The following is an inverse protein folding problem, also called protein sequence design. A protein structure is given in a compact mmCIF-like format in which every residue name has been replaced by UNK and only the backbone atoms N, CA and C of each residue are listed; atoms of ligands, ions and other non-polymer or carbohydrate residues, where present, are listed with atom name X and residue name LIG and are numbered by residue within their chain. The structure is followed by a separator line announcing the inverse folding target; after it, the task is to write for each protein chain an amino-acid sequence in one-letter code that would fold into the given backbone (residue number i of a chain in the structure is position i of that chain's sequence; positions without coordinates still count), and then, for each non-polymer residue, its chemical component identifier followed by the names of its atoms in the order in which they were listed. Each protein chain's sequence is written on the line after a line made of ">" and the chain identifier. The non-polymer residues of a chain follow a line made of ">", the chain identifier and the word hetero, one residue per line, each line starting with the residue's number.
data_IF_493729125950
#
_entry.id   IF_493729125950
#
_cell.length_a   1.000
_cell.length_b   1.000
_cell.length_c   1.000
_cell.angle_alpha   90.00
_cell.angle_beta   90.00
_cell.angle_gamma   90.00
#
_symmetry.space_group_name_H-M   'P 1'
#
loop_
_entity.id
_entity.type
_entity.pdbx_description
1 polymer ?
#
# COMPACT_ATOMS: atom_id res chain seq x y z
N UNK A 1 17.79 -24.43 -5.46
CA UNK A 1 16.79 -23.36 -5.45
C UNK A 1 15.96 -24.44 -4.56
N UNK A 2 15.37 -24.49 -3.01
CA UNK A 2 15.05 -25.55 -2.04
C UNK A 2 13.35 -24.30 -1.92
N UNK A 3 11.99 -24.93 -2.25
CA UNK A 3 10.68 -23.93 -1.60
C UNK A 3 10.20 -24.54 -0.82
N UNK A 4 10.88 -24.60 0.48
CA UNK A 4 9.49 -24.92 1.69
C UNK A 4 8.21 -24.31 1.61
N UNK A 5 7.20 -25.16 1.95
CA UNK A 5 5.55 -24.85 1.72
C UNK A 5 5.30 -25.47 2.85
N UNK A 6 5.48 -24.64 3.97
CA UNK A 6 4.88 -25.15 5.28
C UNK A 6 3.16 -24.95 5.24
N UNK A 7 2.72 -25.73 5.80
CA UNK A 7 0.80 -25.77 6.44
C UNK A 7 0.79 -25.23 7.89
N UNK A 8 2.11 -25.76 8.81
CA UNK A 8 1.34 -25.12 10.10
C UNK A 8 2.60 -23.90 10.45
N UNK A 9 2.40 -23.38 11.73
CA UNK A 9 3.08 -22.39 12.74
C UNK A 9 4.21 -23.20 13.15
N UNK A 10 4.36 -24.55 13.56
CA UNK A 10 5.10 -25.68 13.92
C UNK A 10 6.34 -26.09 12.92
N UNK A 11 5.71 -26.11 11.11
CA UNK A 11 6.48 -26.32 10.42
C UNK A 11 7.38 -25.06 10.08
N UNK A 12 6.68 -23.64 10.15
CA UNK A 12 7.32 -22.20 9.70
C UNK A 12 8.63 -22.37 11.16
N UNK A 13 8.23 -22.72 12.29
CA UNK A 13 9.02 -22.78 13.05
C UNK A 13 10.33 -23.62 12.98
N UNK A 14 10.68 -24.89 12.78
CA UNK A 14 11.32 -25.62 12.44
C UNK A 14 11.87 -25.41 11.28
N UNK A 15 11.01 -24.75 10.30
CA UNK A 15 12.60 -24.26 8.87
C UNK A 15 13.03 -23.13 9.24
N UNK A 16 12.54 -21.90 10.29
CA UNK A 16 13.32 -20.93 10.98
C UNK A 16 14.22 -21.48 11.52
N UNK A 17 14.15 -22.41 12.33
CA UNK A 17 15.29 -23.03 13.37
C UNK A 17 16.43 -23.40 12.75
N UNK A 18 15.91 -24.64 11.51
CA UNK A 18 17.36 -24.86 10.62
C UNK A 18 18.04 -23.84 10.32
N UNK A 19 17.59 -22.95 9.30
CA UNK A 19 17.75 -21.60 8.51
C UNK A 19 18.53 -20.81 9.64
N UNK A 20 18.40 -20.37 10.74
CA UNK A 20 19.13 -19.78 11.43
C UNK A 20 20.39 -20.63 12.24
N UNK A 21 20.25 -22.08 12.25
CA UNK A 21 21.46 -23.07 12.88
C UNK A 21 22.49 -23.09 11.33
N UNK A 22 21.88 -23.40 10.13
CA UNK A 22 22.77 -23.52 9.01
C UNK A 22 23.22 -22.04 8.02
N UNK A 23 22.62 -20.91 9.23
CA UNK A 23 23.33 -19.45 8.58
C UNK A 23 22.35 -19.16 7.56
N UNK A 24 21.19 -19.76 6.54
CA UNK A 24 20.90 -20.29 5.67
C UNK A 24 19.68 -18.79 5.24
N UNK A 25 19.98 -17.90 4.18
CA UNK A 25 18.54 -16.64 4.29
C UNK A 25 17.93 -17.53 2.92
N UNK A 26 16.40 -17.17 3.69
CA UNK A 26 15.35 -17.25 3.24
C UNK A 26 14.61 -16.33 2.50
N UNK A 27 14.20 -16.17 1.16
CA UNK A 27 13.24 -15.58 0.72
C UNK A 27 11.41 -15.74 1.25
N UNK A 28 10.78 -14.74 2.37
CA UNK A 28 9.82 -15.23 2.97
C UNK A 28 8.70 -14.00 1.68
N UNK A 29 7.65 -15.38 1.61
CA UNK A 29 6.58 -15.04 0.30
C UNK A 29 5.46 -15.43 0.64
N UNK A 30 4.31 -15.04 0.74
CA UNK A 30 2.57 -15.35 0.16
C UNK A 30 2.93 -15.95 -1.15
N UNK A 31 2.03 -15.33 -1.67
CA UNK A 31 1.24 -15.33 -3.20
C UNK A 31 2.55 -14.73 -4.46
N UNK A 32 3.70 -14.26 -3.48
CA UNK A 32 4.43 -13.04 -4.40
C UNK A 32 3.70 -12.10 -4.80
N UNK A 33 2.89 -11.61 -4.94
CA UNK A 33 2.27 -10.52 -5.80
C UNK A 33 3.08 -9.32 -5.84
N UNK A 34 4.23 -8.97 -4.65
CA UNK A 34 5.21 -7.96 -4.39
C UNK A 34 5.99 -8.52 -4.57
N UNK A 35 6.20 -9.45 -4.81
CA UNK A 35 8.32 -10.05 -5.23
C UNK A 35 8.90 -8.93 -5.92
N UNK A 36 8.37 -7.98 -6.67
CA UNK A 36 8.17 -7.06 -7.70
C UNK A 36 9.35 -5.46 -6.95
N UNK A 37 8.87 -5.68 -5.51
CA UNK A 37 9.17 -4.52 -4.70
C UNK A 37 10.09 -4.47 -3.74
N UNK A 38 11.37 -3.80 -3.93
CA UNK A 38 12.48 -4.13 -2.82
C UNK A 38 13.16 -4.60 -3.96
N UNK A 39 14.55 -4.48 -3.63
CA UNK A 39 15.74 -5.18 -3.91
C UNK A 39 15.71 -6.27 -3.89
N UNK A 40 16.03 -6.74 -5.62
CA UNK A 40 16.82 -8.10 -5.87
C UNK A 40 17.15 -9.31 -4.29
N UNK A 41 16.33 -10.05 -4.24
CA UNK A 41 16.98 -11.33 -3.28
C UNK A 41 18.04 -12.04 -3.85
N UNK A 42 19.26 -12.10 -3.51
CA UNK A 42 19.84 -13.45 -3.72
C UNK A 42 19.89 -15.00 -2.42
N UNK A 43 18.91 -15.44 -3.01
CA UNK A 43 18.86 -16.40 -1.78
C UNK A 43 18.38 -17.94 -2.90
N UNK A 44 18.96 -18.71 -1.81
CA UNK A 44 18.79 -20.61 -2.45
C UNK A 44 17.58 -21.14 -2.00
N UNK A 45 17.26 -20.58 -0.81
CA UNK A 45 15.59 -21.25 -0.24
C UNK A 45 14.34 -19.96 -0.33
N UNK A 46 13.44 -20.93 -0.44
CA UNK A 46 12.43 -19.77 -0.15
C UNK A 46 11.34 -19.90 0.80
N UNK A 47 10.77 -19.17 1.37
CA UNK A 47 9.62 -20.00 2.46
C UNK A 47 8.39 -19.18 2.09
N UNK A 48 7.48 -20.27 1.62
CA UNK A 48 6.39 -19.99 0.60
C UNK A 48 5.18 -20.31 1.60
N UNK A 49 4.81 -19.27 2.23
CA UNK A 49 3.39 -19.02 3.41
C UNK A 49 2.00 -19.35 2.15
N UNK A 50 1.96 -19.66 0.97
CA UNK A 50 0.91 -19.85 0.41
C UNK A 50 -0.32 -20.89 1.24
N UNK A 51 0.66 -22.00 1.31
CA UNK A 51 -0.36 -23.20 1.78
C UNK A 51 -0.82 -22.80 3.52
N UNK A 52 -0.21 -21.53 4.24
CA UNK A 52 -0.98 -21.40 5.43
C UNK A 52 -2.27 -20.75 5.64
N UNK A 53 -3.15 -21.04 5.21
CA UNK A 53 -4.04 -20.62 5.51
C UNK A 53 -5.37 -21.05 5.72
N UNK A 54 -6.72 -20.03 6.14
CA UNK A 54 -8.03 -19.98 6.78
C UNK A 54 -7.72 -19.11 7.86
N UNK A 55 -9.43 -18.83 8.33
CA UNK A 55 -9.90 -18.67 8.81
C UNK A 55 -9.96 -18.87 10.14
N UNK A 56 -9.69 -18.16 11.21
CA UNK A 56 -9.17 -19.05 12.59
C UNK A 56 -10.59 -18.25 13.66
N UNK A 57 -10.82 -17.19 13.09
CA UNK A 57 -11.97 -16.40 14.08
C UNK A 57 -12.55 -15.44 13.21
N UNK A 58 -13.54 -15.83 13.34
CA UNK A 58 -14.47 -14.11 12.63
C UNK A 58 -15.43 -13.91 13.60
N UNK A 59 -15.72 -13.09 14.30
CA UNK A 59 -16.73 -12.57 15.11
C UNK A 59 -17.11 -11.12 14.75
N UNK A 60 -18.48 -11.42 13.77
CA UNK A 60 -19.19 -9.78 13.05
C UNK A 60 -19.47 -8.92 14.06
N UNK A 61 -20.00 -9.38 15.38
CA UNK A 61 -20.64 -8.43 16.11
C UNK A 61 -20.00 -7.29 16.59
N UNK A 62 -18.20 -8.34 17.04
CA UNK A 62 -17.54 -7.57 17.65
C UNK A 62 -16.15 -6.61 16.61
N UNK A 63 -16.77 -6.91 15.93
CA UNK A 63 -15.55 -6.82 14.42
C UNK A 63 -14.37 -7.09 14.08
N UNK A 64 -14.20 -8.30 14.63
CA UNK A 64 -12.35 -8.64 14.48
C UNK A 64 -12.61 -9.65 13.99
N UNK A 65 -11.37 -10.02 12.66
CA UNK A 65 -10.60 -10.76 12.15
C UNK A 65 -9.63 -11.38 12.57
N UNK A 66 -9.68 -13.38 12.91
CA UNK A 66 -8.15 -13.44 12.51
C UNK A 66 -8.07 -14.63 11.55
N UNK A 67 -6.84 -14.63 11.27
CA UNK A 67 -6.58 -15.71 9.87
C UNK A 67 -5.02 -15.75 10.08
N UNK A 68 -4.66 -16.80 9.16
CA UNK A 68 -3.30 -17.03 9.00
C UNK A 68 -2.78 -16.51 7.74
N UNK A 69 -1.61 -16.12 7.95
CA UNK A 69 -0.72 -15.07 7.26
C UNK A 69 -0.92 -15.56 5.54
N UNK A 70 -0.86 -16.94 5.14
CA UNK A 70 -1.29 -16.97 4.04
C UNK A 70 -2.24 -16.86 3.22
N UNK A 71 -3.50 -16.66 4.14
CA UNK A 71 -4.59 -16.44 3.58
C UNK A 71 -4.87 -15.98 2.09
N UNK A 72 -5.53 -16.26 1.45
CA UNK A 72 -5.88 -14.58 0.08
C UNK A 72 -6.42 -14.13 0.43
N UNK A 73 -6.04 -12.61 0.38
CA UNK A 73 -7.02 -11.11 0.57
C UNK A 73 -8.50 -11.48 -0.26
N UNK A 74 -8.69 -11.69 -1.25
CA UNK A 74 -9.99 -12.38 -1.51
C UNK A 74 -11.04 -13.13 -1.04
N UNK A 75 -10.60 -14.03 -0.53
CA UNK A 75 -11.01 -14.75 0.61
C UNK A 75 -11.76 -14.01 1.81
N UNK A 76 -11.02 -13.08 2.24
CA UNK A 76 -10.93 -12.35 3.12
C UNK A 76 -12.26 -11.56 2.89
N UNK A 77 -11.70 -10.82 1.46
CA UNK A 77 -12.86 -9.38 1.48
C UNK A 77 -14.41 -9.66 1.29
N UNK A 78 -14.45 -11.28 0.67
CA UNK A 78 -15.51 -11.96 0.33
C UNK A 78 -16.42 -12.16 1.50
N UNK A 79 -15.73 -13.00 2.35
CA UNK A 79 -16.32 -13.30 3.65
C UNK A 79 -16.45 -12.15 5.09
N UNK A 80 -16.09 -11.07 4.42
CA UNK A 80 -16.43 -9.55 5.09
C UNK A 80 -18.07 -9.46 4.80
N UNK A 81 -17.55 -9.27 2.81
CA UNK A 81 -18.59 -8.66 2.17
C UNK A 81 -19.92 -9.23 2.49
N UNK A 82 -19.79 -10.71 2.71
CA UNK A 82 -21.20 -11.78 3.00
C UNK A 82 -21.52 -10.91 4.08
N UNK A 83 -21.40 -10.33 5.20
CA UNK A 83 -21.63 -9.76 6.08
C UNK A 83 -21.61 -8.25 6.43
N UNK A 84 -21.53 -7.95 5.45
CA UNK A 84 -21.53 -6.27 5.32
C UNK A 84 -20.69 -5.27 5.71
N UNK A 85 -19.96 -5.93 6.01
CA UNK A 85 -18.44 -5.25 6.40
C UNK A 85 -17.41 -5.39 5.60
N UNK A 86 -16.21 -4.40 5.72
CA UNK A 86 -14.95 -4.49 5.00
C UNK A 86 -13.51 -4.34 5.92
N UNK A 87 -12.38 -4.51 5.13
CA UNK A 87 -11.55 -3.43 5.43
C UNK A 87 -11.61 -1.96 5.01
N UNK A 88 -11.47 -1.15 6.03
CA UNK A 88 -11.30 0.31 6.05
C UNK A 88 -10.80 0.95 5.12
N UNK A 89 -9.21 0.61 5.32
CA UNK A 89 -8.00 0.78 5.05
C UNK A 89 -7.77 0.60 3.51
N UNK A 90 -8.93 -0.06 2.84
CA UNK A 90 -8.50 -0.85 1.12
C UNK A 90 -7.35 -1.14 0.76
N UNK A 91 -6.54 -2.13 1.00
CA UNK A 91 -5.67 -2.78 0.80
C UNK A 91 -5.16 -2.76 -0.79
N UNK A 92 -4.34 -2.43 -1.43
CA UNK A 92 -4.11 -2.32 -3.06
C UNK A 92 -3.31 -3.52 -3.02
N UNK A 93 -4.21 -3.66 -4.58
CA UNK A 93 -3.91 -4.73 -4.89
C UNK A 93 -2.68 -4.52 -6.27
N UNK A 94 -1.11 -4.91 -5.29
CA UNK A 94 -0.10 -4.70 -6.94
C UNK A 94 -0.21 -5.81 -7.95
N UNK A 95 -0.75 -6.96 -7.59
CA UNK A 95 -0.66 -7.36 -8.88
C UNK A 95 -0.45 -7.00 -10.23
N UNK A 96 -1.95 -6.30 -10.75
CA UNK A 96 -1.92 -5.88 -12.21
C UNK A 96 -0.84 -4.87 -12.14
N UNK A 97 -0.45 -3.87 -11.45
CA UNK A 97 0.88 -3.22 -11.68
C UNK A 97 2.15 -3.75 -11.77
N UNK A 98 2.47 -5.14 -11.15
CA UNK A 98 3.49 -5.79 -11.70
C UNK A 98 3.53 -6.74 -11.95
N UNK A 99 2.88 -7.35 -12.50
CA UNK A 99 2.41 -8.75 -13.13
C UNK A 99 3.08 -8.65 -15.00
N UNK A 100 3.30 -7.60 -15.22
CA UNK A 100 3.81 -7.17 -17.06
C UNK A 100 2.54 -7.70 -17.42
N UNK A 101 1.39 -8.11 -17.03
CA UNK A 101 0.11 -8.57 -18.39
C UNK A 101 -0.56 -8.07 -17.99
N UNK A 102 -1.32 -7.23 -19.10
CA UNK A 102 -3.00 -6.01 -19.10
C UNK A 102 -3.98 -7.10 -18.71
N UNK A 103 -4.50 -6.86 -17.36
CA UNK A 103 -5.95 -7.55 -17.38
C UNK A 103 -5.90 -9.08 -16.93
N UNK A 104 -4.67 -9.76 -16.61
CA UNK A 104 -4.48 -10.22 -16.07
C UNK A 104 -4.26 -9.97 -14.17
N UNK A 105 -5.37 -10.56 -13.58
CA UNK A 105 -5.51 -10.15 -12.02
C UNK A 105 -3.95 -10.74 -11.87
N UNK A 106 -3.07 -10.63 -11.07
CA UNK A 106 -2.16 -11.14 -10.39
C UNK A 106 -2.47 -11.94 -9.18
N UNK A 107 -1.98 -12.95 -8.73
CA UNK A 107 -2.89 -13.88 -7.69
C UNK A 107 -2.57 -12.51 -6.38
N UNK A 108 -4.00 -12.52 -5.77
CA UNK A 108 -4.11 -11.29 -4.87
C UNK A 108 -3.37 -11.69 -3.86
N UNK A 109 -3.10 -10.67 -3.32
CA UNK A 109 -2.34 -10.75 -2.34
C UNK A 109 -2.45 -11.55 -0.68
N UNK A 110 -1.70 -12.28 0.39
CA UNK A 110 -2.37 -12.28 1.74
C UNK A 110 -2.31 -11.53 2.43
N UNK A 111 -3.27 -12.02 3.70
CA UNK A 111 -3.63 -11.31 4.72
C UNK A 111 -1.95 -10.33 5.66
N UNK A 112 -1.08 -11.54 6.02
CA UNK A 112 0.19 -11.27 6.06
C UNK A 112 0.68 -10.45 5.04
N UNK A 113 1.08 -10.31 4.01
CA UNK A 113 1.58 -9.52 2.73
C UNK A 113 0.80 -8.09 3.06
N UNK A 114 -0.55 -8.07 3.30
CA UNK A 114 -0.94 -6.59 3.09
C UNK A 114 -0.33 -6.33 4.89
N UNK A 115 -0.24 -6.98 5.47
CA UNK A 115 0.41 -6.39 6.90
C UNK A 115 1.91 -6.06 7.01
N UNK A 116 2.48 -6.88 6.47
CA UNK A 116 4.27 -6.86 5.84
C UNK A 116 4.52 -5.52 4.97
N UNK A 117 3.53 -5.19 3.93
CA UNK A 117 3.94 -3.90 3.19
C UNK A 117 3.00 -2.58 3.78
N UNK A 118 2.46 -2.87 4.39
CA UNK A 118 1.38 -2.11 5.89
C UNK A 118 0.21 -1.12 4.40
N UNK A 119 -0.49 -2.06 3.60
CA UNK A 119 -1.48 -1.87 2.79
C UNK A 119 -2.06 -0.31 3.09
N UNK A 120 -2.86 0.62 2.15
CA UNK A 120 -4.03 1.29 2.38
C UNK A 120 -4.18 1.76 0.85
N UNK A 121 -5.21 2.01 0.70
CA UNK A 121 -5.95 2.39 -0.36
C UNK A 121 -6.29 4.08 -0.15
N UNK A 122 -7.48 4.55 -1.14
CA UNK A 122 -7.29 6.42 -0.99
C UNK A 122 -8.63 6.69 -0.33
N UNK A 123 -8.97 5.74 0.87
CA UNK A 123 -9.79 5.98 2.30
C UNK A 123 -8.37 6.23 3.52
N UNK A 124 -7.35 6.21 2.92
CA UNK A 124 -6.26 6.60 4.20
C UNK A 124 -6.02 7.40 5.22
N UNK A 125 -6.68 8.64 4.25
CA UNK A 125 -6.99 10.19 5.19
C UNK A 125 -7.64 9.65 6.33
N UNK A 126 -8.83 8.94 6.03
CA UNK A 126 -10.37 8.84 6.88
C UNK A 126 -10.00 7.47 7.93
N UNK A 127 -9.25 6.70 7.51
CA UNK A 127 -9.20 4.94 7.63
C UNK A 127 -7.83 4.56 8.07
N UNK A 128 -7.03 5.18 7.76
CA UNK A 128 -5.60 5.06 8.18
C UNK A 128 -5.36 3.79 7.13
N UNK A 129 -4.36 3.06 7.71
CA UNK A 129 -3.33 1.84 7.01
C UNK A 129 -3.55 0.51 7.51
N UNK A 130 -2.91 -0.43 7.18
CA UNK A 130 -3.08 -1.81 7.89
C UNK A 130 -3.02 -1.77 9.05
N UNK A 131 -1.58 -1.02 9.01
CA UNK A 131 -0.73 -1.02 10.78
C UNK A 131 -2.18 -0.21 11.86
N UNK A 132 -3.26 0.25 11.37
CA UNK A 132 -3.92 1.34 12.37
C UNK A 132 -5.36 0.16 12.67
N UNK A 133 -4.88 -0.96 11.92
CA UNK A 133 -6.24 -1.94 12.00
C UNK A 133 -5.92 -2.87 12.54
N UNK A 134 -4.23 -3.32 12.92
CA UNK A 134 -3.99 -4.55 13.07
C UNK A 134 -3.88 -4.83 14.86
N UNK A 135 -4.93 -5.54 15.75
CA UNK A 135 -4.60 -5.61 16.87
C UNK A 135 -3.96 -6.86 17.57
N UNK A 136 -2.91 -7.62 16.52
CA UNK A 136 -2.66 -8.61 17.11
C UNK A 136 -1.98 -9.46 15.92
N UNK A 137 -0.74 -10.38 16.29
CA UNK A 137 0.07 -11.11 15.49
C UNK A 137 0.75 -12.21 16.47
N UNK A 138 0.54 -13.89 15.42
CA UNK A 138 1.57 -14.78 15.84
C UNK A 138 2.64 -14.87 14.69
N UNK A 139 3.69 -14.78 15.23
CA UNK A 139 5.23 -14.86 14.18
C UNK A 139 6.37 -15.62 15.22
N UNK A 140 7.05 -16.06 14.03
CA UNK A 140 8.72 -16.31 14.32
C UNK A 140 9.53 -15.75 14.25
N UNK A 141 10.51 -15.35 14.95
CA UNK A 141 11.39 -14.50 14.78
C UNK A 141 12.79 -15.09 13.85
N UNK A 142 14.04 -14.72 13.48
CA UNK A 142 15.13 -15.19 12.64
C UNK A 142 15.77 -15.40 13.74
N UNK A 143 15.51 -15.34 14.79
CA UNK A 143 16.18 -16.09 16.20
C UNK A 143 15.30 -17.87 16.01
N UNK A 144 14.44 -18.25 15.52
CA UNK A 144 13.66 -19.30 15.28
C UNK A 144 12.97 -19.68 17.00
N UNK A 145 12.72 -18.47 17.29
CA UNK A 145 11.49 -18.08 18.74
C UNK A 145 10.46 -17.41 17.93
N UNK A 146 9.32 -18.41 18.79
CA UNK A 146 7.99 -17.77 18.17
C UNK A 146 7.03 -16.90 19.37
N UNK A 147 7.12 -16.15 18.89
CA UNK A 147 6.01 -14.88 19.71
C UNK A 147 4.54 -14.23 19.14
N UNK A 148 4.16 -14.09 20.21
CA UNK A 148 2.52 -13.62 19.98
C UNK A 148 2.65 -12.17 20.88
N UNK A 149 1.70 -10.76 20.13
CA UNK A 149 1.88 -9.71 20.42
C UNK A 149 0.22 -9.10 20.34
N UNK A 150 -0.12 -8.15 20.88
CA UNK A 150 -1.45 -7.84 20.90
C UNK A 150 -2.54 -8.83 21.33
N UNK A 151 -3.92 -8.72 20.87
CA UNK A 151 -4.53 -10.28 21.24
C UNK A 151 -5.80 -9.66 20.31
N UNK A 152 -7.17 -9.63 20.40
CA UNK A 152 -8.54 -9.38 20.10
C UNK A 152 -9.11 -8.15 20.35
N UNK A 153 -8.77 -7.22 21.57
CA UNK A 153 -9.14 -6.60 21.84
C UNK A 153 -8.49 -5.00 21.64
N UNK A 154 -9.26 -3.57 20.99
CA UNK A 154 -8.68 -2.82 20.70
C UNK A 154 -7.85 -1.61 21.91
N UNK A 155 -7.85 -2.10 22.91
CA UNK A 155 -6.30 -1.59 23.74
C UNK A 155 -6.13 -2.78 24.67
N UNK A 156 -4.38 -2.68 23.97
CA UNK A 156 -3.81 -3.46 24.83
C UNK A 156 -2.76 -2.63 25.44
N UNK A 157 -2.64 -2.56 27.08
CA UNK A 157 -2.02 -1.79 27.73
C UNK A 157 -0.79 -2.32 28.46
N UNK A 158 -0.84 -3.34 27.59
CA UNK A 158 0.95 -4.32 28.77
C UNK A 158 2.08 -5.06 27.37
N UNK A 159 3.11 -4.41 27.62
CA UNK A 159 4.51 -4.70 26.71
C UNK A 159 3.96 -3.28 25.49
N UNK A 160 5.40 -3.70 24.54
CA UNK A 160 5.68 -3.12 23.02
C UNK A 160 4.33 -3.94 22.43
N UNK A 161 3.83 -2.97 21.45
CA UNK A 161 3.05 -3.03 20.47
C UNK A 161 4.33 -3.66 19.17
N UNK A 162 4.30 -4.62 19.64
CA UNK A 162 5.06 -5.47 18.32
C UNK A 162 4.20 -6.13 16.88
N UNK A 163 2.73 -5.88 17.41
CA UNK A 163 1.96 -5.87 16.54
C UNK A 163 2.39 -4.72 15.03
N UNK A 164 2.46 -3.76 15.15
CA UNK A 164 2.38 -2.32 14.91
C UNK A 164 4.04 -2.27 14.29
N UNK A 165 4.55 -2.57 15.03
CA UNK A 165 6.05 -2.93 14.47
C UNK A 165 5.99 -3.94 13.25
N UNK A 166 5.32 -5.06 13.11
CA UNK A 166 5.46 -5.66 11.96
C UNK A 166 5.01 -5.18 10.51
N UNK A 167 3.91 -4.23 10.88
CA UNK A 167 3.86 -2.94 9.32
C UNK A 167 4.94 -2.88 8.61
N UNK A 168 5.06 -2.77 7.67
CA UNK A 168 5.94 -2.24 6.46
C UNK A 168 7.19 -2.81 7.16
N UNK A 169 7.53 -4.06 7.83
CA UNK A 169 8.66 -4.91 7.72
C UNK A 169 9.18 -5.70 6.39
N UNK A 170 8.40 -5.98 5.79
CA UNK A 170 8.84 -6.73 4.40
C UNK A 170 8.98 -7.72 4.88
N UNK A 171 8.60 -8.75 5.86
CA UNK A 171 9.27 -9.79 6.26
C UNK A 171 10.62 -10.17 6.81
N UNK A 172 11.12 -8.68 7.01
CA UNK A 172 12.64 -9.05 7.41
C UNK A 172 12.89 -9.07 8.59
N UNK A 173 12.03 -8.67 9.79
CA UNK A 173 11.74 -8.98 11.27
C UNK A 173 11.59 -10.60 12.08
N UNK A 174 10.47 -10.72 11.20
CA UNK A 174 9.75 -12.23 11.07
C UNK A 174 8.80 -12.74 10.35
N UNK A 175 8.84 -13.89 10.10
CA UNK A 175 7.49 -14.69 9.77
C UNK A 175 6.16 -14.83 10.20
N UNK A 176 5.30 -14.07 9.44
CA UNK A 176 4.12 -13.87 10.21
C UNK A 176 3.59 -14.94 10.14
N UNK A 177 3.00 -15.70 10.92
CA UNK A 177 1.84 -17.05 11.20
C UNK A 177 0.20 -16.77 11.10
N UNK A 178 0.17 -15.87 11.86
CA UNK A 178 -1.57 -15.37 11.88
C UNK A 178 -1.42 -13.92 12.36
N UNK A 179 -2.54 -13.24 11.74
CA UNK A 179 -2.85 -11.84 12.67
C UNK A 179 -4.31 -11.52 12.20
N UNK A 180 -4.61 -10.45 13.48
CA UNK A 180 -5.61 -9.97 13.88
C UNK A 180 -6.05 -8.83 13.40
N UNK A 181 -7.31 -8.43 12.56
CA UNK A 181 -7.43 -7.68 12.26
C UNK A 181 -9.18 -7.13 12.55
N UNK A 182 -8.97 -5.60 13.20
CA UNK A 182 -10.35 -4.85 13.43
C UNK A 182 -11.07 -4.43 11.82
N UNK A 183 -11.68 -5.48 11.68
CA UNK A 183 -13.06 -4.94 10.83
C UNK A 183 -13.72 -3.61 10.79
N UNK A 184 -14.74 -3.20 9.81
CA UNK A 184 -15.37 -2.20 10.04
C UNK A 184 -17.11 -2.58 9.31
N UNK A 185 -17.94 -1.89 9.45
CA UNK A 185 -19.23 -1.70 8.76
C UNK A 185 -19.21 -1.13 7.16
N UNK A 186 -19.10 -2.26 5.80
CA UNK A 186 -19.40 -1.21 4.83
C UNK A 186 -20.22 -0.11 4.83
N UNK A 187 -20.02 0.48 3.47
CA UNK A 187 -21.07 2.14 3.87
C UNK A 187 -22.47 1.82 3.21
N UNK A 188 -23.20 1.90 3.44
CA UNK A 188 -25.13 1.96 2.61
C UNK A 188 -24.68 1.67 1.43
N UNK A 189 -24.35 3.33 1.22
CA UNK A 189 -23.72 4.05 -0.17
C UNK A 189 -23.13 4.73 -0.60
N UNK A 190 -22.67 4.92 -1.59
CA UNK A 190 -21.56 5.61 -2.26
C UNK A 190 -21.37 6.68 -3.11
N UNK A 191 -21.39 7.62 -3.25
CA UNK A 191 -21.60 8.81 -4.67
C UNK A 191 -19.93 9.51 -4.80
N UNK A 192 -19.65 9.41 -5.92
CA UNK A 192 -18.67 10.48 -5.80
C UNK A 192 -18.79 11.92 -6.94
N UNK A 193 -18.50 12.65 -6.41
CA UNK A 193 -18.55 14.14 -6.89
C UNK A 193 -17.15 14.46 -7.80
N UNK A 194 -17.57 14.01 -8.79
CA UNK A 194 -16.16 14.94 -9.98
C UNK A 194 -16.40 16.58 -10.18
N UNK A 195 -15.61 17.37 -9.33
CA UNK A 195 -15.20 18.55 -10.54
C UNK A 195 -14.26 18.24 -11.71
N UNK A 196 -14.42 18.81 -12.92
CA UNK A 196 -14.27 18.49 -14.83
C UNK A 196 -13.31 19.70 -14.38
N UNK A 197 -12.11 19.23 -15.75
CA UNK A 197 -11.28 20.45 -16.10
C UNK A 197 -10.74 21.25 -15.43
N UNK A 198 -9.80 20.96 -14.25
CA UNK A 198 -9.24 21.58 -13.12
C UNK A 198 -7.67 20.99 -13.29
N UNK A 199 -6.93 22.19 -13.17
CA UNK A 199 -5.21 21.77 -13.10
C UNK A 199 -4.63 21.10 -11.84
N UNK A 200 -3.65 21.08 -11.87
CA UNK A 200 -3.10 20.12 -10.65
C UNK A 200 -3.26 21.37 -9.48
N UNK A 201 -2.65 22.40 -9.46
CA UNK A 201 -2.90 23.49 -7.99
C UNK A 201 -4.43 23.48 -8.38
N UNK A 202 -5.28 23.90 -8.96
CA UNK A 202 -6.54 24.30 -8.57
C UNK A 202 -7.40 23.00 -7.81
N UNK A 203 -7.11 21.07 -8.55
CA UNK A 203 -7.19 20.35 -7.63
C UNK A 203 -6.86 20.56 -6.60
N UNK A 204 -5.82 20.55 -6.45
CA UNK A 204 -5.25 20.35 -4.83
C UNK A 204 -6.19 20.97 -4.00
N UNK A 205 -6.21 22.55 -4.26
CA UNK A 205 -7.12 23.55 -3.34
C UNK A 205 -8.81 23.26 -3.59
N UNK A 206 -9.05 22.56 -4.27
CA UNK A 206 -10.72 22.11 -4.56
C UNK A 206 -10.76 20.90 -3.44
N UNK A 207 -9.56 19.95 -3.19
CA UNK A 207 -9.60 19.03 -2.46
C UNK A 207 -9.43 19.14 -1.07
N UNK A 208 -8.66 20.35 -0.84
CA UNK A 208 -8.26 20.63 0.76
C UNK A 208 -9.53 21.93 1.06
N UNK A 209 -10.50 22.46 -0.06
CA UNK A 209 -11.72 22.78 0.88
C UNK A 209 -12.92 21.46 0.92
N UNK A 210 -12.68 20.88 0.55
CA UNK A 210 -13.46 19.96 0.64
C UNK A 210 -13.40 18.85 1.63
N UNK A 211 -12.51 18.60 1.90
CA UNK A 211 -12.03 17.67 3.09
C UNK A 211 -12.03 18.47 4.27
N UNK A 212 -12.07 20.16 4.22
CA UNK A 212 -12.05 21.05 5.33
C UNK A 212 -13.03 21.25 5.76
N UNK A 213 -14.54 20.83 4.94
CA UNK A 213 -15.70 20.93 4.89
C UNK A 213 -16.50 19.90 6.14
N UNK A 214 -17.02 20.10 6.49
CA UNK A 214 -18.44 19.17 7.28
C UNK A 214 -18.96 17.65 6.24
N UNK A 215 -18.55 17.77 5.24
CA UNK A 215 -19.12 16.54 3.85
C UNK A 215 -18.58 15.33 4.47
N UNK A 216 -17.65 15.37 5.32
CA UNK A 216 -16.92 14.29 5.89
C UNK A 216 -16.28 12.97 4.18
N UNK A 217 -15.87 13.79 3.76
CA UNK A 217 -14.80 12.90 2.20
C UNK A 217 -14.02 12.49 2.74
N UNK A 218 -14.44 10.74 2.36
CA UNK A 218 -13.50 9.58 2.56
C UNK A 218 -12.42 9.66 1.57
N UNK A 219 -12.24 10.08 0.87
CA UNK A 219 -11.27 10.03 -0.35
C UNK A 219 -11.28 11.36 -1.32
N UNK A 220 -10.25 11.73 -2.13
CA UNK A 220 -9.89 12.68 -2.53
C UNK A 220 -8.77 12.50 -3.88
N UNK A 221 -8.82 12.46 -4.91
CA UNK A 221 -8.05 12.28 -5.70
C UNK A 221 -8.13 12.84 -7.08
N UNK A 222 -6.99 13.28 -7.48
CA UNK A 222 -7.26 14.00 -9.01
C UNK A 222 -6.04 13.15 -9.86
N UNK A 223 -6.94 13.29 -11.53
CA UNK A 223 -6.64 12.68 -12.39
C UNK A 223 -6.53 13.52 -13.52
N UNK A 224 -5.15 13.78 -13.72
CA UNK A 224 -4.93 14.90 -14.87
C UNK A 224 -5.85 14.33 -16.29
N UNK A 225 -5.79 14.92 -17.32
CA UNK A 225 -6.90 14.70 -18.38
C UNK A 225 -6.20 12.94 -19.44
N UNK A 226 -4.84 12.68 -19.40
CA UNK A 226 -4.34 11.50 -19.74
C UNK A 226 -4.66 10.28 -19.10
N UNK A 227 -4.56 10.21 -17.56
CA UNK A 227 -5.00 9.59 -16.81
C UNK A 227 -6.48 8.92 -16.67
N UNK A 228 -7.51 10.20 -16.67
CA UNK A 228 -8.87 10.23 -16.64
C UNK A 228 -8.87 8.90 -17.94
N UNK A 229 -8.78 8.96 -18.43
CA UNK A 229 -9.09 8.08 -19.54
C UNK A 229 -8.50 6.57 -19.80
N UNK A 230 -7.79 6.58 -18.50
CA UNK A 230 -7.34 5.16 -18.69
C UNK A 230 -8.09 4.59 -17.32
N UNK A 231 -9.04 5.37 -16.49
CA UNK A 231 -9.44 4.86 -15.46
C UNK A 231 -11.42 5.04 -15.68
N UNK A 232 -11.87 3.12 -15.26
CA UNK A 232 -12.99 3.64 -15.38
C UNK A 232 -13.57 3.03 -17.00
N UNK A 233 -12.20 2.43 -17.82
CA UNK A 233 -12.25 2.45 -19.23
C UNK A 233 -12.77 3.70 -19.99
N UNK A 234 -12.40 4.70 -19.29
CA UNK A 234 -12.85 6.25 -19.98
C UNK A 234 -13.89 6.75 -20.15
N UNK A 235 -15.11 5.80 -19.61
CA UNK A 235 -16.66 6.06 -19.46
C UNK A 235 -16.78 7.78 -18.68
N UNK A 236 -15.90 8.08 -17.84
CA UNK A 236 -16.11 8.98 -17.58
C UNK A 236 -15.68 10.61 -18.07
N UNK A 237 -15.81 10.42 -19.26
CA UNK A 237 -14.82 11.48 -20.15
C UNK A 237 -13.76 12.06 -20.02
N UNK A 238 -12.84 12.97 -21.39
CA UNK A 238 -11.35 12.46 -21.33
C UNK A 238 -10.84 13.65 -20.42
N UNK A 239 -11.73 14.79 -20.03
CA UNK A 239 -11.01 15.86 -19.36
C UNK A 239 -10.57 15.68 -17.83
N UNK A 240 -9.64 16.36 -17.50
CA UNK A 240 -9.32 16.05 -15.84
C UNK A 240 -10.05 15.74 -15.04
N UNK A 241 -10.44 14.98 -13.78
CA UNK A 241 -11.39 14.58 -12.98
C UNK A 241 -10.33 15.03 -11.63
N UNK A 242 -10.83 15.67 -10.53
CA UNK A 242 -10.81 15.62 -9.52
C UNK A 242 -11.89 15.15 -8.92
N UNK A 243 -11.81 14.23 -8.08
CA UNK A 243 -12.82 13.13 -7.47
C UNK A 243 -12.88 13.24 -6.05
N UNK A 244 -14.21 13.33 -5.18
CA UNK A 244 -14.64 13.15 -3.86
C UNK A 244 -15.31 12.65 -3.41
N UNK A 245 -14.86 11.43 -2.71
CA UNK A 245 -15.69 10.18 -2.15
C UNK A 245 -16.58 10.20 -0.90
N UNK A 246 -18.43 10.65 -1.41
CA UNK A 246 -19.05 10.17 0.08
C UNK A 246 -19.32 9.13 0.19
N UNK A 247 -19.65 8.95 1.34
CA UNK A 247 -19.84 7.19 1.86
C UNK A 247 -20.46 7.52 2.82
N UNK A 248 -21.55 6.63 3.26
CA UNK A 248 -22.48 6.61 4.36
C UNK A 248 -23.89 6.11 4.25
N UNK A 249 -24.85 6.57 5.31
CA UNK A 249 -26.20 6.26 5.19
C UNK A 249 -26.86 7.65 3.99
N UNK A 250 -28.15 6.65 3.26
CA UNK A 250 -27.95 7.57 1.95
C UNK A 250 -28.41 8.63 2.14
N UNK A 251 -29.80 9.06 2.96
CA UNK A 251 -30.08 10.57 3.32
C UNK A 251 -28.90 11.48 3.47
N UNK A 252 -27.99 11.18 4.67
CA UNK A 252 -26.61 11.76 4.75
C UNK A 252 -25.62 12.04 3.70
N UNK A 253 -25.84 11.09 2.81
CA UNK A 253 -24.70 11.06 1.26
C UNK A 253 -25.34 12.23 0.47
N UNK A 254 -26.53 12.16 0.61
CA UNK A 254 -27.27 13.60 -0.52
C UNK A 254 -27.23 14.69 0.34
N UNK A 255 -27.25 14.88 1.49
CA UNK A 255 -26.92 15.84 1.98
C UNK A 255 -25.65 16.72 1.73
N UNK A 256 -24.70 15.83 1.77
CA UNK A 256 -23.19 16.39 2.21
C UNK A 256 -22.69 16.39 0.94
N UNK A 257 -23.69 15.63 -0.09
CA UNK A 257 -22.77 15.65 -1.76
C UNK A 257 -23.69 17.22 -2.30
N UNK A 258 -24.94 17.64 -2.13
CA UNK A 258 -25.16 18.95 -2.45
C UNK A 258 -24.39 20.03 -1.56
N UNK A 259 -24.24 19.91 -0.25
CA UNK A 259 -23.28 20.99 0.29
C UNK A 259 -21.98 20.95 -0.32
N UNK A 260 -21.11 19.79 -0.74
CA UNK A 260 -19.90 19.82 -1.68
C UNK A 260 -20.35 20.95 -3.14
N UNK A 261 -21.66 20.39 -3.58
CA UNK A 261 -21.85 20.72 -4.85
C UNK A 261 -21.75 23.02 -4.98
N UNK A 262 -22.70 23.24 -3.53
CA UNK A 262 -22.86 24.39 -3.37
C UNK A 262 -21.52 25.34 -3.14
N UNK A 263 -20.11 24.21 -2.62
CA UNK A 263 -19.18 24.48 -1.91
C UNK A 263 -18.19 24.84 -2.75
N UNK A 264 -18.16 23.95 -4.13
CA UNK A 264 -17.77 23.73 -5.72
C UNK A 264 -17.82 24.06 -6.42
N UNK A 265 -19.07 24.71 -6.63
CA UNK A 265 -19.89 24.93 -8.06
C UNK A 265 -19.42 25.90 -8.94
N UNK A 266 -18.65 27.05 -8.04
CA UNK A 266 -17.45 27.94 -8.96
C UNK A 266 -16.22 27.00 -9.38
N UNK A 267 -15.90 26.37 -8.72
CA UNK A 267 -14.27 25.40 -9.18
C UNK A 267 -14.60 25.17 -10.77
N UNK A 268 -15.55 24.58 -11.00
CA UNK A 268 -15.36 23.97 -12.75
C UNK A 268 -17.20 23.04 -12.72
N UNK A 269 -17.30 22.77 -13.60
CA UNK A 269 -18.06 21.34 -14.11
C UNK A 269 -18.85 20.67 -13.37
N UNK A 270 -19.44 20.12 -12.47
CA UNK A 270 -19.63 18.97 -11.76
C UNK A 270 -20.65 18.05 -12.15
N UNK A 271 -19.97 16.67 -11.80
CA UNK A 271 -20.65 15.73 -12.31
C UNK A 271 -20.97 14.41 -10.84
N UNK A 272 -22.06 13.90 -10.74
CA UNK A 272 -22.26 12.55 -9.71
C UNK A 272 -21.71 11.71 -10.08
N UNK A 273 -21.24 10.54 -9.89
CA UNK A 273 -21.49 9.33 -10.26
C UNK A 273 -21.29 8.35 -9.21
N UNK A 274 -22.29 7.37 -8.87
CA UNK A 274 -22.69 7.17 -7.65
C UNK A 274 -22.18 5.07 -8.32
N UNK A 275 -22.87 4.74 -6.96
CA UNK A 275 -22.92 3.52 -6.63
C UNK A 275 -21.33 2.35 -7.74
N UNK A 276 -21.95 0.98 -8.40
CA UNK A 276 -21.04 0.47 -8.76
C UNK A 276 -19.73 1.25 -9.54
N UNK A 277 -20.53 2.30 -10.41
CA UNK A 277 -19.63 3.42 -11.42
C UNK A 277 -18.60 4.08 -10.38
N UNK A 278 -19.11 4.45 -9.68
CA UNK A 278 -18.39 5.18 -8.30
C UNK A 278 -16.71 4.33 -7.86
N UNK A 279 -17.69 3.22 -7.23
CA UNK A 279 -16.49 2.07 -6.62
C UNK A 279 -15.25 1.43 -7.86
N UNK A 280 -16.26 1.41 -8.86
CA UNK A 280 -14.78 1.35 -9.57
C UNK A 280 -14.07 1.82 -9.89
N UNK A 281 -14.45 3.64 -9.88
CA UNK A 281 -13.14 4.63 -9.92
C UNK A 281 -12.39 4.17 -9.21
N UNK A 282 -12.55 4.05 -7.75
CA UNK A 282 -11.82 3.67 -6.91
C UNK A 282 -11.16 2.66 -6.66
N UNK A 283 -11.25 1.64 -7.43
CA UNK A 283 -10.75 0.44 -7.42
C UNK A 283 -9.21 0.48 -8.37
N UNK A 284 -10.06 1.61 -9.40
CA UNK A 284 -8.92 1.39 -10.57
C UNK A 284 -7.40 2.63 -9.86
N UNK A 285 -7.54 3.44 -8.97
CA UNK A 285 -7.68 4.67 -8.59
C UNK A 285 -6.73 3.80 -7.25
N UNK A 286 -6.73 2.72 -6.90
CA UNK A 286 -6.68 2.11 -5.24
C UNK A 286 -5.00 1.28 -5.87
N UNK A 287 -5.54 0.65 -7.31
CA UNK A 287 -4.62 -0.23 -7.49
C UNK A 287 -3.57 0.15 -9.05
N UNK A 288 -3.89 1.70 -8.97
CA UNK A 288 -2.79 2.18 -9.15
C UNK A 288 -3.05 1.67 -11.10
N UNK A 289 -4.37 1.54 -11.42
CA UNK A 289 -4.59 0.76 -12.95
C UNK A 289 -4.50 1.81 -13.88
N UNK A 290 -4.21 3.30 -13.63
CA UNK A 290 -3.56 3.31 -14.87
C UNK A 290 -2.49 3.46 -15.40
N UNK A 291 -1.20 2.74 -14.75
CA UNK A 291 -0.04 2.16 -14.77
C UNK A 291 0.01 1.19 -15.29
N UNK A 292 -0.88 0.26 -14.99
CA UNK A 292 -0.90 -1.26 -14.73
C UNK A 292 -1.03 -1.77 -16.58
N UNK A 293 -0.72 -0.96 -17.27
CA UNK A 293 -0.49 -1.30 -18.66
C UNK A 293 0.21 -2.30 -19.56
N UNK A 294 1.13 -3.44 -18.55
CA UNK A 294 1.80 -4.27 -19.18
C UNK A 294 3.42 -3.97 -19.58
N UNK A 295 3.23 -2.37 -19.14
CA UNK A 295 5.14 -1.94 -19.61
C UNK A 295 6.02 -2.08 -18.81
N UNK A 296 6.99 -1.55 -18.77
CA UNK A 296 8.29 -2.05 -18.38
C UNK A 296 8.60 -0.91 -16.98
N UNK A 297 8.10 0.42 -17.60
CA UNK A 297 8.13 2.02 -17.52
C UNK A 297 8.47 1.83 -15.80
N UNK A 298 9.74 2.44 -15.18
CA UNK A 298 9.59 2.84 -13.76
C UNK A 298 8.31 3.69 -13.30
N UNK A 299 7.59 3.06 -12.13
CA UNK A 299 6.60 3.35 -11.13
C UNK A 299 7.52 4.07 -9.47
N UNK A 300 6.89 5.38 -9.29
CA UNK A 300 7.22 5.80 -7.60
C UNK A 300 5.51 5.37 -7.46
N UNK A 301 5.74 5.64 -5.89
CA UNK A 301 4.96 6.29 -5.03
C UNK A 301 5.47 7.15 -4.31
N UNK A 302 4.78 8.39 -4.28
CA UNK A 302 5.70 9.26 -3.86
C UNK A 302 4.68 9.61 -2.21
N UNK A 303 5.13 10.09 -0.98
CA UNK A 303 4.19 10.71 -0.17
C UNK A 303 4.61 11.89 0.39
N UNK A 304 4.21 13.05 0.41
CA UNK A 304 4.45 14.14 0.95
C UNK A 304 3.44 15.05 1.20
N UNK A 305 4.20 16.37 1.57
CA UNK A 305 2.67 17.54 1.64
C UNK A 305 1.24 18.02 0.72
N UNK A 306 0.61 18.02 0.90
CA UNK A 306 -0.84 17.85 -0.26
C UNK A 306 -0.48 19.21 -0.51
N UNK A 307 0.15 20.59 -0.39
CA UNK A 307 0.18 21.63 -1.09
C UNK A 307 1.46 21.76 -1.68
N UNK A 308 2.55 20.89 -1.32
CA UNK A 308 3.92 20.63 -2.09
C UNK A 308 3.82 20.18 -3.55
N UNK A 309 3.07 18.47 -3.75
CA UNK A 309 3.21 17.71 -4.26
C UNK A 309 2.74 18.15 -5.75
N UNK A 310 2.51 19.56 -6.38
CA UNK A 310 1.93 19.89 -7.49
C UNK A 310 2.78 20.82 -7.83
N UNK A 311 3.61 21.20 -6.98
CA UNK A 311 5.01 21.90 -7.16
C UNK A 311 6.24 20.96 -7.69
N UNK A 312 6.29 20.16 -6.93
CA UNK A 312 7.10 19.09 -7.16
C UNK A 312 6.88 18.33 -8.30
N UNK A 313 6.11 17.87 -8.73
CA UNK A 313 5.43 17.38 -10.41
C UNK A 313 5.47 18.04 -11.51
N UNK A 314 4.94 19.61 -11.43
CA UNK A 314 5.36 20.53 -11.99
C UNK A 314 6.87 20.79 -12.31
N UNK A 315 7.83 20.69 -11.25
CA UNK A 315 9.19 21.03 -11.27
C UNK A 315 9.92 19.62 -12.31
N UNK A 316 9.58 18.51 -11.93
CA UNK A 316 9.68 17.21 -12.51
C UNK A 316 9.41 17.20 -13.61
N UNK A 317 7.99 17.89 -14.30
CA UNK A 317 7.59 17.48 -16.07
C UNK A 317 8.48 18.55 -16.45
N UNK A 318 9.56 19.71 -16.28
CA UNK A 318 10.39 20.36 -16.86
C UNK A 318 11.46 19.71 -16.66
N UNK A 319 11.96 18.47 -16.40
CA UNK A 319 13.24 18.13 -16.57
C UNK A 319 12.98 16.63 -17.02
N UNK A 320 12.35 16.08 -16.89
CA UNK A 320 11.75 14.30 -17.35
C UNK A 320 10.03 14.47 -17.82
N UNK A 321 10.35 13.41 -18.84
CA UNK A 321 8.97 12.63 -19.12
C UNK A 321 8.25 11.82 -18.13
N UNK A 322 7.41 12.63 -17.45
CA UNK A 322 6.44 11.46 -16.70
C UNK A 322 4.95 11.89 -16.58
N UNK A 323 4.27 10.64 -16.65
CA UNK A 323 2.93 10.82 -16.02
C UNK A 323 2.69 10.84 -14.91
N UNK A 324 1.74 11.65 -14.29
CA UNK A 324 1.13 11.65 -12.63
C UNK A 324 -0.29 11.85 -12.52
N UNK A 325 -0.46 11.42 -11.61
CA UNK A 325 -1.68 11.68 -10.52
C UNK A 325 -1.93 11.27 -9.20
N UNK A 326 -3.17 12.02 -8.72
CA UNK A 326 -2.76 12.85 -7.13
C UNK A 326 -3.95 11.53 -6.60
N UNK A 327 -3.49 10.97 -5.00
CA UNK A 327 -4.49 10.67 -4.22
C UNK A 327 -4.17 11.38 -3.16
N UNK A 328 -5.17 11.03 -1.86
CA UNK A 328 -5.31 11.70 -0.15
C UNK A 328 -5.04 12.65 -0.42
N UNK A 329 -6.17 13.95 -1.19
CA UNK A 329 -5.98 14.92 -0.90
C UNK A 329 -4.74 15.70 -2.09
N UNK A 330 -3.84 14.97 -2.64
CA UNK A 330 -2.97 14.82 -3.15
C UNK A 330 -1.39 15.01 -2.25
N UNK A 331 -1.28 14.27 -1.32
CA UNK A 331 -0.44 13.51 -0.06
C UNK A 331 0.61 12.69 -0.45
N UNK A 332 -0.38 12.24 -1.50
CA UNK A 332 -0.04 10.47 -2.39
C UNK A 332 0.26 10.66 -4.17
N UNK A 333 1.06 10.68 -4.57
CA UNK A 333 1.73 11.06 -6.37
C UNK A 333 1.89 9.55 -6.73
N UNK A 334 0.85 9.47 -7.09
CA UNK A 334 1.71 8.08 -8.09
C UNK A 334 2.31 8.64 -9.55
N UNK A 335 3.43 8.25 -10.07
CA UNK A 335 4.15 8.86 -10.94
C UNK A 335 4.94 7.36 -11.98
N UNK A 336 4.61 7.57 -13.52
CA UNK A 336 5.14 6.80 -14.16
C UNK A 336 6.32 7.20 -15.43
N UNK A 337 7.79 7.61 -15.12
CA UNK A 337 8.42 7.84 -16.26
C UNK A 337 8.30 7.43 -17.16
N UNK A 338 8.32 8.00 -18.34
CA UNK A 338 8.10 7.54 -19.87
C UNK A 338 9.27 6.89 -20.33
N UNK A 339 10.83 6.83 -20.12
CA UNK A 339 11.73 5.97 -20.05
C UNK A 339 11.93 5.50 -19.12
N UNK A 340 12.80 4.30 -19.61
CA UNK A 340 13.51 3.27 -18.72
C UNK A 340 14.07 3.93 -17.52
N UNK A 341 14.74 5.08 -17.31
CA UNK A 341 15.56 6.03 -16.52
C UNK A 341 14.11 5.47 -15.44
N UNK A 342 14.72 5.48 -14.12
CA UNK A 342 13.76 6.08 -12.81
C UNK A 342 14.04 7.32 -12.31
N UNK A 343 15.01 8.13 -13.06
CA UNK A 343 14.86 9.42 -12.28
C UNK A 343 15.83 9.46 -10.52
N UNK A 344 15.99 8.77 -10.44
CA UNK A 344 15.83 8.47 -8.62
C UNK A 344 16.42 10.08 -8.02
N UNK A 345 17.91 10.10 -8.54
CA UNK A 345 18.56 11.24 -8.06
C UNK A 345 17.52 12.85 -8.27
N UNK A 346 17.55 12.94 -9.55
CA UNK A 346 16.38 14.00 -9.68
C UNK A 346 15.30 14.19 -8.78
N UNK A 347 14.43 12.83 -8.68
CA UNK A 347 12.73 12.93 -7.71
C UNK A 347 13.15 13.45 -6.40
N UNK A 348 14.25 12.87 -5.81
CA UNK A 348 14.45 12.72 -4.88
C UNK A 348 15.09 14.10 -4.49
N UNK A 349 15.81 15.21 -5.17
CA UNK A 349 16.41 15.94 -4.68
C UNK A 349 14.84 16.93 -4.79
N UNK A 350 14.21 17.08 -5.97
CA UNK A 350 12.55 17.81 -6.08
C UNK A 350 11.81 17.45 -4.71
N UNK A 351 11.79 16.36 -4.31
CA UNK A 351 10.81 16.45 -2.53
C UNK A 351 11.62 16.50 -1.63
N UNK A 352 12.91 16.95 -1.48
CA UNK A 352 13.50 17.63 -0.53
C UNK A 352 13.39 19.24 -0.58
N UNK A 353 13.35 19.60 -1.84
CA UNK A 353 13.52 21.11 -1.96
C UNK A 353 11.99 21.73 -2.34
N UNK A 354 10.68 20.64 -2.08
CA UNK A 354 9.29 20.91 -1.77
C UNK A 354 8.68 20.31 -0.58
N UNK A 355 9.59 20.98 0.77
CA UNK A 355 9.17 20.12 1.59
C UNK A 355 9.32 18.73 2.41
N UNK A 356 10.44 17.96 1.49
CA UNK A 356 10.84 16.59 2.12
C UNK A 356 9.48 15.88 1.80
N UNK A 357 9.56 14.40 2.12
CA UNK A 357 8.58 13.58 1.99
C UNK A 357 9.51 11.84 1.49
N UNK A 358 8.44 10.85 1.41
CA UNK A 358 8.67 9.67 0.92
C UNK A 358 8.83 8.81 -0.39
N UNK A 359 9.66 8.37 -1.40
CA UNK A 359 9.75 7.97 -1.97
C UNK A 359 10.06 6.46 -2.13
N UNK A 360 8.95 5.36 -3.07
CA UNK A 360 9.11 3.79 -3.12
C UNK A 360 9.05 4.26 -4.63
N UNK A 361 10.23 3.38 -5.15
CA UNK A 361 10.28 2.80 -6.57
C UNK A 361 9.15 1.17 -6.49
N UNK A 362 8.29 1.52 -7.38
CA UNK A 362 7.05 0.03 -6.74
C UNK A 362 7.48 -0.61 -7.92
N UNK A 363 7.67 -0.07 -9.34
CA UNK A 363 8.08 -1.02 -10.56
C UNK A 363 9.31 -0.31 -10.67
N UNK A 364 10.45 -1.37 -11.26
CA UNK A 364 11.22 -0.69 -12.19
C UNK A 364 12.68 -2.08 -12.52
N UNK A 365 12.84 -2.19 -13.75
CA UNK A 365 13.63 -3.67 -13.62
C UNK A 365 14.90 -3.83 -12.60
N UNK A 366 15.46 -4.78 -12.61
CA UNK A 366 15.85 -5.59 -11.78
C UNK A 366 17.28 -4.67 -11.40
N UNK A 367 18.25 -4.48 -12.53
CA UNK A 367 19.44 -3.70 -12.83
C UNK A 367 18.87 -2.21 -11.71
N UNK A 368 18.03 -1.68 -11.89
CA UNK A 368 17.85 -0.13 -11.39
C UNK A 368 17.44 -0.74 -10.07
N UNK A 369 16.87 -1.84 -9.41
CA UNK A 369 16.39 -1.64 -8.16
C UNK A 369 17.64 -2.34 -7.19
N UNK A 370 18.31 -2.73 -8.03
CA UNK A 370 19.64 -3.09 -6.99
C UNK A 370 20.69 -2.25 -7.01
N UNK A 371 20.90 -1.43 -8.04
CA UNK A 371 21.67 -0.24 -8.42
C UNK A 371 21.35 1.28 -7.06
N UNK A 372 19.83 1.48 -7.24
CA UNK A 372 18.73 2.18 -6.50
C UNK A 372 18.53 2.00 -5.22
N UNK A 373 18.36 2.79 -4.72
CA UNK A 373 17.43 2.95 -3.29
C UNK A 373 16.02 2.76 -3.32
N UNK A 374 15.32 1.44 -3.54
CA UNK A 374 14.50 1.45 -3.92
C UNK A 374 13.14 1.96 -2.66
N UNK A 375 13.37 2.17 -1.38
CA UNK A 375 12.43 2.45 -0.26
C UNK A 375 13.33 4.15 0.05
N UNK A 376 12.61 4.82 0.67
CA UNK A 376 13.45 6.52 0.94
C UNK A 376 14.50 6.01 2.07
N UNK A 377 15.86 6.66 1.69
CA UNK A 377 16.79 6.44 2.66
C UNK A 377 16.65 7.17 3.55
N UNK A 378 16.52 6.22 4.95
CA UNK A 378 16.44 6.68 6.14
C UNK A 378 17.79 8.11 6.87
N UNK A 379 17.46 9.32 7.69
CA UNK A 379 18.70 9.92 8.25
C UNK A 379 19.38 8.84 8.98
N UNK A 380 20.66 9.07 9.44
CA UNK A 380 21.41 8.08 9.95
C UNK A 380 21.28 7.85 11.17
N UNK A 381 20.58 8.14 12.15
CA UNK A 381 19.95 8.35 13.53
C UNK A 381 18.85 6.97 12.90
N UNK A 382 17.73 6.89 12.41
CA UNK A 382 16.59 6.32 12.33
C UNK A 382 16.95 5.38 11.34
N UNK A 383 18.37 5.38 10.76
CA UNK A 383 18.74 4.12 9.99
C UNK A 383 19.10 3.13 11.00
N UNK A 384 20.38 3.65 12.09
CA UNK A 384 21.04 2.93 13.31
C UNK A 384 19.57 1.78 13.80
N UNK A 385 18.42 2.91 14.60
CA UNK A 385 17.65 2.48 14.97
C UNK A 385 17.40 0.65 14.45
N UNK A 386 17.00 0.98 13.23
CA UNK A 386 16.33 0.31 12.72
C UNK A 386 17.32 -1.09 12.11
N UNK A 387 18.51 -0.95 12.03
CA UNK A 387 19.49 -2.11 11.98
C UNK A 387 19.53 -2.58 13.78
N UNK A 388 19.43 -2.23 14.64
CA UNK A 388 19.09 -2.54 15.55
C UNK A 388 17.89 -3.28 15.72
N UNK A 389 16.84 -2.75 15.50
CA UNK A 389 15.70 -3.35 15.68
C UNK A 389 15.47 -5.03 14.90
N UNK A 390 16.59 -5.02 13.74
CA UNK A 390 16.49 -6.05 12.57
C UNK A 390 17.61 -6.91 13.12
N UNK A 391 18.69 -6.67 13.87
CA UNK A 391 19.66 -7.43 14.66
C UNK A 391 18.74 -7.93 15.94
N UNK A 392 17.85 -7.27 16.71
CA UNK A 392 16.98 -7.64 17.54
C UNK A 392 16.38 -9.01 17.40
N UNK A 393 15.85 -9.39 16.05
CA UNK A 393 14.94 -10.25 15.68
C UNK A 393 15.39 -11.35 14.67
N UNK A 394 16.61 -10.52 13.90
CA UNK A 394 17.07 -11.41 12.92
C UNK A 394 18.85 -11.15 12.78
N UNK A 395 19.22 -11.51 13.91
CA UNK A 395 20.66 -11.78 14.36
C UNK A 395 21.99 -11.71 12.90
N UNK A 396 21.57 -12.89 12.69
CA UNK A 396 21.86 -13.16 11.50
C UNK A 396 21.35 -13.68 10.03
N UNK A 397 20.38 -12.19 10.03
CA UNK A 397 19.86 -11.78 8.53
C UNK A 397 19.50 -13.04 7.80
N UNK A 398 18.96 -13.97 8.48
CA UNK A 398 18.08 -15.13 7.20
C UNK A 398 17.15 -14.54 6.66
N UNK A 399 16.45 -13.43 6.91
CA UNK A 399 14.95 -13.42 6.71
C UNK A 399 15.28 -12.00 5.55
N UNK A 400 14.54 -12.44 4.66
CA UNK A 400 14.52 -11.44 2.99
C UNK A 400 15.87 -10.63 3.31
N UNK A 401 17.06 -10.89 3.12
CA UNK A 401 18.75 -10.44 3.61
C UNK A 401 18.60 -9.15 1.89
N UNK A 402 18.27 -7.59 2.96
CA UNK A 402 18.95 -6.94 1.57
C UNK A 402 17.68 -6.51 0.67
N UNK A 403 16.40 -6.67 1.20
CA UNK A 403 15.24 -6.26 0.73
C UNK A 403 15.05 -5.02 0.78
N UNK A 404 15.07 -4.19 1.73
CA UNK A 404 14.84 -2.81 1.82
C UNK A 404 15.81 -1.97 2.09
N UNK A 405 17.53 -2.30 2.46
CA UNK A 405 18.66 -1.78 2.15
C UNK A 405 19.92 -2.46 1.78
N UNK A 406 20.89 -2.09 1.45
CA UNK A 406 21.66 -3.05 1.33
C UNK A 406 22.30 -3.98 2.19
N UNK A 407 22.32 -4.86 2.45
CA UNK A 407 23.09 -5.62 3.93
C UNK A 407 24.27 -5.33 3.94
N UNK A 408 24.50 -5.16 5.56
CA UNK A 408 25.99 -4.70 6.05
C UNK A 408 27.49 -5.31 5.39
N UNK A 409 27.30 -6.39 4.39
CA UNK A 409 28.71 -6.60 3.71
C UNK A 409 28.53 -6.26 2.49
N UNK A 410 27.51 -5.49 1.64
CA UNK A 410 28.18 -4.86 0.30
C UNK A 410 28.19 -3.30 0.50
N UNK A 411 28.76 -2.72 1.84
CA UNK A 411 29.71 -1.32 2.09
C UNK A 411 30.64 -1.25 1.87
N UNK A 412 31.64 -2.08 1.11
CA UNK A 412 33.30 -2.40 0.59
C UNK A 412 32.81 -2.47 -1.41
N UNK A 413 32.69 -1.71 -1.59
CA UNK A 413 33.13 -1.24 -3.14
C UNK A 413 32.20 0.15 -4.07
N UNK A 414 32.79 0.61 -3.22
CA UNK A 414 32.16 2.19 -4.15
C UNK A 414 33.68 3.11 -4.01
#
# INVERSE_FOLDING_TARGET
>A
MTIFTPSSSAEILSTTQWAAAEESPLEILGHGSKRGIGRPLQTEHTLDLSKLTGVTLYEPAELVLSARAGTPLAEIEQLLAENGQQFAFEPMDYGPLLSGEPGQGGKNGTIGGVLASNLSGPRRLKAGAARDHILGVAAVSGRGEAFKSGGRVVKNVTGYDLSKLMANSWGTLAVLTDVTFKVLPAAETEVTLAVRGLLDEAAVAAMALALGSSAEVSSAAHLPERIALKVAGGKHGSDAATLLRVEGFGPSVVYRVEALKQLLGKAGPLEEIAGEASKAIWRDIRDCRPFADGGAQPVWRVSMAPSEAHHMVMALRMQAAVDAFYDWQGGLVWLSMREDDPEAELLRRLIRKHGGGHATLVRASAPHRAALPVFEPQPPHLAALSARLKVEFDPKNILNPGRMAPGAGSATLA
#
